data_IF_510559438762
#
_entry.id   IF_510559438762
#
_cell.length_a   1.000
_cell.length_b   1.000
_cell.length_c   1.000
_cell.angle_alpha   90.00
_cell.angle_beta   90.00
_cell.angle_gamma   90.00
#
_symmetry.space_group_name_H-M   'P 1'
#
loop_
_entity.id
_entity.type
_entity.pdbx_description
1 polymer ?
#
# COMPACT_ATOMS: atom_id res chain seq x y z
N UNK A 1 10.82 -0.99 0.20
CA UNK A 1 10.71 -0.04 1.38
C UNK A 1 9.12 0.02 1.68
N UNK A 2 9.17 -0.95 3.58
CA UNK A 2 7.89 -0.61 3.95
C UNK A 2 7.87 0.33 5.58
N UNK A 3 6.70 1.02 5.39
CA UNK A 3 6.62 2.06 6.78
C UNK A 3 5.79 1.36 7.84
N UNK A 4 6.37 1.72 8.95
CA UNK A 4 5.44 1.12 10.42
C UNK A 4 5.39 2.35 11.28
N UNK A 5 4.22 2.59 12.12
CA UNK A 5 4.83 4.03 12.61
C UNK A 5 3.59 3.42 14.04
N UNK A 6 4.87 3.86 15.07
CA UNK A 6 3.91 3.92 16.63
C UNK A 6 3.76 5.27 17.13
N UNK A 7 2.66 5.56 17.83
CA UNK A 7 1.91 6.91 18.46
C UNK A 7 2.29 6.46 19.96
N UNK A 8 2.86 6.78 21.04
CA UNK A 8 2.75 7.00 21.93
C UNK A 8 3.29 8.10 22.87
N UNK A 9 3.23 8.25 24.20
CA UNK A 9 3.77 8.86 25.26
C UNK A 9 5.30 9.23 24.80
N UNK A 10 6.13 10.32 25.47
CA UNK A 10 7.18 10.49 24.91
C UNK A 10 8.56 9.61 25.84
N UNK A 11 8.13 9.66 26.79
CA UNK A 11 8.74 8.63 27.57
C UNK A 11 8.88 6.98 27.12
N UNK A 12 7.94 6.39 26.44
CA UNK A 12 7.86 5.41 25.67
C UNK A 12 8.88 5.18 23.98
N UNK A 13 8.76 6.53 23.96
CA UNK A 13 9.72 6.78 22.45
C UNK A 13 10.95 6.35 22.98
N UNK A 14 10.99 7.60 24.01
CA UNK A 14 12.54 7.33 24.30
C UNK A 14 13.06 5.87 24.80
N UNK A 15 12.49 5.62 25.80
CA UNK A 15 12.57 3.91 26.07
C UNK A 15 12.64 3.02 25.14
N UNK A 16 12.10 3.21 24.13
CA UNK A 16 11.91 2.13 22.46
C UNK A 16 13.69 1.96 22.22
N UNK A 17 13.88 3.56 21.52
CA UNK A 17 14.65 4.06 20.81
C UNK A 17 16.11 3.58 21.90
N UNK A 18 16.49 3.99 23.29
CA UNK A 18 17.23 3.55 23.89
C UNK A 18 17.79 2.13 23.64
N UNK A 19 16.46 1.53 23.87
CA UNK A 19 16.65 -0.27 24.29
C UNK A 19 17.51 -0.67 22.90
N UNK A 20 16.67 -0.27 21.42
CA UNK A 20 17.14 -0.54 20.30
C UNK A 20 18.31 -0.01 19.98
N UNK A 21 18.77 1.17 20.48
CA UNK A 21 20.21 1.20 20.27
C UNK A 21 20.89 0.71 21.21
N UNK A 22 21.16 0.30 22.16
CA UNK A 22 22.11 -0.06 23.10
C UNK A 22 22.15 -2.30 22.10
N UNK A 23 20.73 -2.34 21.96
CA UNK A 23 21.24 -3.60 21.13
C UNK A 23 22.01 -3.35 19.91
N UNK A 24 21.33 -2.22 19.34
CA UNK A 24 21.77 -2.55 17.80
C UNK A 24 23.65 -2.19 18.22
N UNK A 25 24.06 -1.48 18.85
CA UNK A 25 25.51 -1.56 19.68
C UNK A 25 26.40 -2.67 20.37
N UNK A 26 25.59 -3.63 20.79
CA UNK A 26 25.56 -4.79 21.07
C UNK A 26 26.26 -5.89 20.15
N UNK A 27 24.83 -5.99 19.24
CA UNK A 27 25.61 -6.65 18.06
C UNK A 27 26.79 -6.21 17.19
N UNK A 28 26.81 -4.77 17.03
CA UNK A 28 28.11 -4.68 16.53
C UNK A 28 29.64 -4.67 17.03
N UNK A 29 29.33 -4.34 18.82
CA UNK A 29 30.15 -5.10 19.19
C UNK A 29 30.67 -6.61 19.33
N UNK A 30 29.73 -7.42 19.51
CA UNK A 30 29.77 -9.01 18.77
C UNK A 30 30.00 -9.29 17.89
N UNK A 31 30.91 -8.38 16.79
CA UNK A 31 31.04 -8.63 15.18
C UNK A 31 30.27 -8.60 14.15
N UNK A 32 29.11 -7.82 14.07
CA UNK A 32 28.22 -7.79 13.01
C UNK A 32 28.48 -6.81 12.08
N UNK A 33 28.93 -6.95 10.79
CA UNK A 33 29.40 -5.74 9.91
C UNK A 33 28.69 -4.86 9.71
N UNK A 34 27.61 -4.69 9.84
CA UNK A 34 26.53 -3.84 9.24
C UNK A 34 26.30 -2.39 10.65
N UNK A 35 25.77 -1.63 9.72
CA UNK A 35 25.50 0.21 9.94
C UNK A 35 24.66 -0.03 11.13
N UNK A 36 24.82 0.93 12.73
CA UNK A 36 23.88 0.89 13.65
C UNK A 36 22.49 1.21 13.27
N UNK A 37 22.55 2.11 12.07
CA UNK A 37 20.99 1.85 11.48
C UNK A 37 19.97 1.14 11.25
N UNK A 38 21.32 -0.26 10.28
CA UNK A 38 20.25 -1.30 10.06
C UNK A 38 20.21 -1.79 11.22
N UNK A 39 20.74 -2.09 11.93
CA UNK A 39 20.90 -2.73 13.20
C UNK A 39 20.31 -2.18 13.90
N UNK A 40 19.85 -0.85 14.53
CA UNK A 40 18.77 -0.42 15.33
C UNK A 40 17.24 -0.71 14.33
N UNK A 41 16.78 -0.71 12.84
CA UNK A 41 16.12 -0.97 12.23
C UNK A 41 15.62 -2.54 12.37
N UNK A 42 16.56 -3.52 12.13
CA UNK A 42 16.37 -4.72 12.47
C UNK A 42 15.81 -5.24 14.02
N UNK A 43 16.72 -4.73 15.04
CA UNK A 43 16.16 -4.69 16.68
C UNK A 43 15.08 -4.69 16.46
N UNK A 44 14.32 -3.01 15.98
CA UNK A 44 12.90 -2.83 16.39
C UNK A 44 11.92 -3.81 15.60
N UNK A 45 12.28 -4.23 14.48
CA UNK A 45 11.61 -5.21 13.90
C UNK A 45 11.54 -6.33 14.67
N UNK A 46 12.30 -6.90 15.16
CA UNK A 46 12.74 -8.21 15.88
C UNK A 46 11.90 -8.12 17.73
N UNK A 47 12.15 -6.85 17.68
CA UNK A 47 11.29 -6.56 19.36
C UNK A 47 9.66 -6.69 19.17
N UNK A 48 9.41 -6.14 18.32
CA UNK A 48 8.01 -5.99 17.60
C UNK A 48 7.09 -6.99 17.42
N UNK A 49 8.08 -8.10 16.41
CA UNK A 49 7.52 -9.20 16.03
C UNK A 49 7.64 -10.37 16.85
N UNK A 50 8.47 -10.42 17.92
CA UNK A 50 8.83 -11.14 19.17
C UNK A 50 8.35 -10.86 20.54
N UNK A 51 8.85 -10.06 20.55
CA UNK A 51 8.49 -9.15 22.05
C UNK A 51 9.92 -9.37 22.83
N UNK A 52 9.97 -9.51 23.80
CA UNK A 52 11.26 -9.52 25.07
C UNK A 52 12.38 -10.21 24.52
N UNK A 53 13.41 -9.82 24.17
CA UNK A 53 14.50 -10.57 24.63
C UNK A 53 14.79 -10.77 26.28
N UNK A 54 14.91 -12.06 26.68
CA UNK A 54 15.25 -12.39 28.32
C UNK A 54 16.59 -11.35 28.44
N UNK A 55 16.46 -11.39 29.55
CA UNK A 55 17.40 -10.80 30.07
C UNK A 55 18.80 -11.17 30.32
N UNK A 56 19.38 -12.49 30.48
CA UNK A 56 20.49 -13.81 30.41
C UNK A 56 20.88 -13.81 29.24
N UNK A 57 20.50 -13.00 27.85
CA UNK A 57 21.13 -13.41 26.23
C UNK A 57 21.67 -12.68 25.68
N UNK A 58 22.17 -11.28 26.63
CA UNK A 58 22.99 -10.83 25.73
C UNK A 58 24.46 -11.05 26.60
N UNK A 59 25.77 -11.09 25.64
CA UNK A 59 26.65 -11.58 26.38
C UNK A 59 26.97 -10.78 28.24
N UNK A 60 27.27 -11.40 28.88
CA UNK A 60 27.57 -10.93 30.24
C UNK A 60 28.58 -10.24 29.71
N UNK A 61 29.12 -9.12 30.36
CA UNK A 61 30.11 -8.34 30.32
C UNK A 61 31.27 -9.19 31.16
N UNK A 62 32.30 -9.00 30.78
CA UNK A 62 33.11 -10.64 31.03
C UNK A 62 33.68 -10.60 31.88
N UNK A 63 33.07 -12.05 32.58
CA UNK A 63 34.56 -12.71 33.64
C UNK A 63 35.06 -14.00 33.01
N UNK A 64 36.13 -14.20 33.32
CA UNK A 64 36.89 -15.24 32.49
C UNK A 64 36.77 -15.85 33.50
N UNK A 65 36.34 -17.83 33.58
CA UNK A 65 36.43 -18.63 34.38
C UNK A 65 36.64 -19.85 33.29
N UNK A 66 37.23 -20.67 33.06
CA UNK A 66 37.21 -21.68 32.08
C UNK A 66 36.77 -23.24 33.19
N UNK A 67 36.16 -23.51 32.25
CA UNK A 67 35.72 -25.14 32.85
C UNK A 67 33.95 -25.43 33.00
N UNK A 68 33.30 -25.69 31.30
CA UNK A 68 32.32 -26.35 31.43
C UNK A 68 31.87 -27.23 29.57
N UNK A 69 31.95 -28.23 29.59
CA UNK A 69 31.50 -28.64 28.23
C UNK A 69 30.31 -28.71 27.94
N UNK A 70 30.18 -28.75 26.40
CA UNK A 70 29.20 -28.30 25.59
C UNK A 70 27.66 -29.26 25.94
N UNK A 71 26.70 -29.02 25.58
CA UNK A 71 24.90 -29.78 25.67
C UNK A 71 25.12 -29.39 23.91
N UNK A 72 24.66 -30.42 22.97
CA UNK A 72 24.28 -30.38 21.53
C UNK A 72 24.09 -29.73 20.74
N UNK A 73 24.68 -30.33 19.61
CA UNK A 73 24.98 -29.78 18.15
C UNK A 73 23.41 -29.65 17.77
N UNK A 74 22.22 -28.65 17.60
CA UNK A 74 21.33 -29.07 16.52
C UNK A 74 22.06 -28.26 15.07
N UNK A 75 21.70 -29.05 14.17
CA UNK A 75 22.27 -28.31 12.83
C UNK A 75 20.98 -27.53 12.40
N UNK A 76 21.91 -26.21 12.26
CA UNK A 76 20.68 -25.59 11.55
C UNK A 76 20.63 -26.17 10.01
N UNK A 77 19.56 -26.07 9.48
CA UNK A 77 19.40 -26.62 7.80
C UNK A 77 19.87 -24.87 7.33
N UNK A 78 20.39 -25.20 6.06
CA UNK A 78 20.60 -24.39 5.24
C UNK A 78 19.27 -23.27 4.65
N UNK A 79 19.47 -21.92 4.65
CA UNK A 79 17.97 -21.32 4.11
C UNK A 79 17.56 -19.87 4.92
N UNK A 80 17.77 -19.52 5.62
CA UNK A 80 17.18 -18.49 6.86
C UNK A 80 18.27 -17.27 6.26
N UNK A 81 18.22 -16.82 5.22
CA UNK A 81 19.02 -15.45 4.65
C UNK A 81 18.47 -14.27 5.39
N UNK A 82 18.88 -13.83 6.24
CA UNK A 82 18.85 -11.78 6.61
C UNK A 82 18.69 -11.85 7.98
N UNK A 83 18.52 -12.55 9.12
CA UNK A 83 18.77 -12.26 10.49
C UNK A 83 19.99 -12.65 11.12
N UNK A 84 20.97 -11.85 11.80
CA UNK A 84 21.79 -12.58 12.78
C UNK A 84 21.41 -13.65 13.85
N UNK A 85 21.99 -14.68 13.89
CA UNK A 85 21.52 -15.49 14.87
C UNK A 85 21.56 -15.36 15.67
N UNK A 86 21.89 -14.38 16.38
CA UNK A 86 21.36 -13.96 18.25
C UNK A 86 20.71 -13.94 18.06
N UNK A 87 19.54 -12.76 17.38
CA UNK A 87 17.98 -12.62 17.89
C UNK A 87 17.14 -13.84 18.18
N UNK A 88 17.22 -14.46 16.89
CA UNK A 88 16.04 -15.81 16.83
C UNK A 88 16.63 -16.65 17.23
N UNK A 89 17.35 -17.06 18.13
CA UNK A 89 17.72 -17.74 19.07
C UNK A 89 17.03 -17.38 20.67
N UNK A 90 17.03 -16.16 20.77
CA UNK A 90 16.47 -15.49 21.99
C UNK A 90 14.96 -15.14 22.07
N UNK A 91 14.84 -14.91 21.02
CA UNK A 91 13.32 -14.52 21.04
C UNK A 91 12.20 -15.39 20.27
N UNK A 92 12.79 -16.36 19.88
CA UNK A 92 11.44 -17.74 20.09
C UNK A 92 11.18 -17.67 18.59
N UNK A 93 9.88 -18.16 17.68
CA UNK A 93 9.71 -18.03 16.14
C UNK A 93 9.17 -17.14 16.01
N UNK A 94 9.12 -16.07 14.62
CA UNK A 94 7.79 -15.32 14.44
C UNK A 94 6.35 -15.64 14.71
N UNK A 95 5.71 -14.91 14.84
CA UNK A 95 4.24 -15.02 14.46
C UNK A 95 3.93 -15.32 13.15
N UNK A 96 3.29 -15.88 12.80
CA UNK A 96 3.05 -15.92 11.20
C UNK A 96 2.13 -14.88 10.67
N UNK A 97 3.00 -14.59 9.76
CA UNK A 97 2.43 -13.06 8.96
C UNK A 97 1.87 -13.95 8.15
N UNK A 98 1.04 -13.51 7.57
CA UNK A 98 0.62 -13.72 5.81
C UNK A 98 0.38 -12.32 5.16
N UNK A 99 1.79 -12.64 4.54
CA UNK A 99 2.13 -11.78 3.11
C UNK A 99 1.21 -12.18 1.70
N UNK A 100 0.39 -11.40 1.41
CA UNK A 100 0.08 -11.59 0.02
C UNK A 100 0.92 -10.38 -1.28
N UNK A 101 1.59 -11.23 -2.05
CA UNK A 101 2.48 -10.22 -3.04
C UNK A 101 1.83 -10.94 -4.17
N UNK A 102 1.29 -10.27 -5.14
CA UNK A 102 1.55 -10.52 -6.78
C UNK A 102 3.06 -10.38 -7.57
N UNK A 103 3.45 -10.98 -8.05
CA UNK A 103 4.88 -11.27 -8.47
C UNK A 103 4.31 -11.84 -10.62
N UNK A 104 4.64 -10.74 -11.00
CA UNK A 104 4.51 -11.16 -12.51
C UNK A 104 5.47 -12.63 -12.63
N UNK A 105 4.98 -13.13 -13.58
CA UNK A 105 5.51 -14.12 -14.22
C UNK A 105 6.68 -13.76 -14.66
N UNK A 106 7.06 -12.33 -15.58
CA UNK A 106 8.74 -12.32 -15.99
C UNK A 106 9.38 -12.04 -14.75
N UNK A 107 8.64 -11.13 -13.98
CA UNK A 107 9.92 -10.82 -12.48
C UNK A 107 10.01 -12.82 -11.96
N UNK A 108 9.02 -13.39 -11.88
CA UNK A 108 9.67 -14.91 -11.08
C UNK A 108 10.37 -15.36 -11.87
N UNK A 109 10.35 -15.89 -13.03
CA UNK A 109 11.26 -16.07 -13.91
C UNK A 109 12.89 -15.59 -14.62
N UNK A 110 12.53 -14.21 -13.58
CA UNK A 110 13.83 -13.83 -13.97
C UNK A 110 14.16 -13.04 -15.23
N UNK A 111 13.01 -12.93 -15.88
CA UNK A 111 13.25 -12.08 -17.02
C UNK A 111 12.79 -10.71 -16.77
N UNK A 112 12.74 -10.16 -15.71
CA UNK A 112 12.54 -8.65 -15.53
C UNK A 112 12.95 -8.44 -13.85
N UNK A 113 13.32 -7.07 -13.66
CA UNK A 113 13.77 -6.97 -12.08
C UNK A 113 12.99 -5.66 -11.77
N UNK A 114 11.65 -5.90 -12.94
CA UNK A 114 10.67 -4.73 -12.74
C UNK A 114 10.05 -4.89 -10.83
N UNK A 115 10.43 -3.55 -10.13
CA UNK A 115 9.46 -3.83 -8.76
C UNK A 115 8.28 -4.57 -8.61
N UNK A 116 8.17 -5.37 -7.86
CA UNK A 116 6.46 -5.71 -7.17
C UNK A 116 5.98 -4.78 -5.88
N UNK A 117 5.22 -5.36 -5.80
CA UNK A 117 4.05 -4.35 -4.55
C UNK A 117 3.67 -5.42 -3.28
N UNK A 118 3.86 -5.25 -2.36
CA UNK A 118 2.87 -5.75 -0.99
C UNK A 118 1.72 -4.64 -0.76
N UNK A 119 0.59 -5.26 -0.70
CA UNK A 119 -0.51 -3.89 -1.15
C UNK A 119 -0.38 -3.34 0.80
N UNK A 120 -0.73 -2.36 0.55
CA UNK A 120 -0.78 -1.20 1.46
C UNK A 120 0.67 -0.66 2.02
N UNK A 121 1.30 -1.81 1.75
CA UNK A 121 3.16 -1.68 2.55
C UNK A 121 3.90 -1.39 1.50
N UNK A 122 3.84 -1.06 0.35
CA UNK A 122 4.73 -0.32 -0.97
C UNK A 122 5.44 -1.62 -1.58
N UNK A 123 6.48 -1.27 -2.36
CA UNK A 123 7.12 -1.48 -3.23
C UNK A 123 8.66 -2.04 -2.45
N UNK A 124 8.86 -3.84 -3.35
CA UNK A 124 9.97 -4.53 -3.02
C UNK A 124 10.60 -4.29 -4.05
N UNK A 125 11.52 -4.71 -4.33
CA UNK A 125 12.17 -5.03 -5.34
C UNK A 125 12.04 -6.85 -5.82
N UNK A 126 12.35 -7.04 -6.98
CA UNK A 126 12.50 -8.07 -7.95
C UNK A 126 12.82 -9.32 -7.28
N UNK A 127 14.75 -9.00 -6.55
CA UNK A 127 15.03 -9.80 -5.81
C UNK A 127 14.11 -10.23 -4.49
N UNK A 128 13.44 -8.86 -3.60
CA UNK A 128 13.19 -9.11 -2.70
C UNK A 128 11.55 -10.40 -3.23
N UNK A 129 10.68 -9.93 -4.36
CA UNK A 129 9.81 -10.81 -4.47
C UNK A 129 9.96 -11.83 -4.73
N UNK A 130 11.19 -12.59 -5.89
CA UNK A 130 11.95 -13.58 -5.30
C UNK A 130 11.82 -14.66 -4.53
N UNK A 131 12.33 -13.65 -3.22
CA UNK A 131 12.74 -14.61 -1.59
C UNK A 131 11.66 -14.77 -1.24
N UNK A 132 10.66 -13.75 -1.00
CA UNK A 132 9.26 -13.67 -0.26
C UNK A 132 8.45 -15.55 -1.71
N UNK A 133 8.52 -15.26 -3.01
CA UNK A 133 8.33 -16.42 -3.36
C UNK A 133 8.92 -17.79 -3.13
N UNK A 134 10.26 -17.28 -2.88
CA UNK A 134 10.66 -19.02 -2.87
C UNK A 134 11.18 -19.90 -1.12
N UNK A 135 10.59 -18.47 -0.27
CA UNK A 135 10.93 -18.66 0.93
C UNK A 135 9.81 -19.78 1.71
N UNK A 136 10.35 -21.27 2.66
CA UNK A 136 9.65 -21.60 3.08
C UNK A 136 8.59 -21.56 3.51
N UNK A 137 7.10 -22.21 3.21
CA UNK A 137 5.93 -22.01 3.60
C UNK A 137 5.28 -21.27 3.23
N UNK A 138 5.87 -20.59 2.11
CA UNK A 138 4.89 -20.09 0.98
C UNK A 138 4.11 -20.62 -0.07
N UNK A 139 2.85 -20.23 -0.13
CA UNK A 139 2.07 -21.05 -0.88
C UNK A 139 1.96 -20.48 -2.02
N UNK A 140 1.39 -20.90 -3.25
CA UNK A 140 1.33 -20.09 -4.79
C UNK A 140 0.31 -20.72 -5.04
N UNK A 141 -0.62 -19.31 -5.82
CA UNK A 141 -1.77 -19.29 -6.35
C UNK A 141 -1.54 -18.39 -7.81
N UNK A 142 -2.26 -19.13 -8.98
CA UNK A 142 -2.53 -18.39 -10.02
C UNK A 142 -3.61 -17.58 -10.29
N UNK A 143 -2.74 -15.97 -10.33
CA UNK A 143 -3.80 -15.17 -11.11
C UNK A 143 -3.91 -15.05 -12.12
N UNK A 144 -4.72 -15.46 -12.89
CA UNK A 144 -4.77 -15.08 -14.58
C UNK A 144 -5.18 -13.97 -14.63
N UNK A 145 -4.21 -13.25 -15.76
CA UNK A 145 -4.63 -11.81 -15.73
C UNK A 145 -4.66 -11.39 -17.55
N UNK A 146 -5.34 -10.70 -18.07
CA UNK A 146 -5.73 -9.69 -19.52
C UNK A 146 -4.43 -9.55 -19.62
N UNK A 147 -2.96 -9.42 -20.41
CA UNK A 147 -2.18 -9.28 -20.71
C UNK A 147 -2.03 -7.44 -20.94
N UNK A 148 -2.65 -6.44 -21.85
CA UNK A 148 -2.76 -5.48 -21.84
C UNK A 148 -2.98 -4.33 -20.84
N UNK A 149 -3.81 -5.15 -20.03
CA UNK A 149 -4.67 -4.21 -18.43
C UNK A 149 -3.43 -4.69 -17.31
N UNK A 150 -3.11 -5.95 -17.24
CA UNK A 150 -3.00 -6.48 -16.13
C UNK A 150 -4.42 -6.83 -15.09
N UNK A 151 -5.47 -6.96 -15.62
CA UNK A 151 -6.80 -7.58 -14.98
C UNK A 151 -6.91 -8.51 -14.68
N UNK A 152 -7.61 -9.21 -13.73
CA UNK A 152 -7.68 -10.56 -13.46
C UNK A 152 -8.94 -10.96 -14.26
N UNK A 153 -8.56 -12.63 -14.57
CA UNK A 153 -9.74 -13.23 -15.38
C UNK A 153 -10.47 -14.02 -14.27
N UNK A 154 -12.09 -13.06 -14.67
CA UNK A 154 -13.23 -13.40 -13.74
C UNK A 154 -13.70 -14.71 -13.74
N UNK A 155 -14.33 -14.77 -12.48
CA UNK A 155 -14.92 -16.35 -11.59
C UNK A 155 -16.73 -15.42 -11.38
N UNK A 156 -17.62 -16.19 -11.42
CA UNK A 156 -19.24 -15.90 -10.86
C UNK A 156 -19.48 -17.20 -10.61
N UNK A 157 -21.00 -16.77 -9.90
CA UNK A 157 -21.92 -17.78 -9.14
C UNK A 157 -23.54 -17.01 -8.69
N UNK A 158 -24.22 -18.15 -9.31
CA UNK A 158 -25.66 -17.69 -8.82
C UNK A 158 -26.01 -17.31 -7.39
N UNK A 159 -25.43 -17.64 -6.25
CA UNK A 159 -25.25 -17.95 -4.90
C UNK A 159 -25.37 -16.13 -4.49
N UNK A 160 -26.01 -15.87 -3.20
CA UNK A 160 -25.77 -14.33 -3.14
C UNK A 160 -24.45 -14.34 -2.20
N UNK A 161 -23.68 -15.90 -1.51
CA UNK A 161 -22.45 -15.78 -0.64
C UNK A 161 -21.56 -16.08 -1.79
N UNK A 162 -20.63 -15.25 -2.38
CA UNK A 162 -19.32 -15.38 -2.66
C UNK A 162 -18.56 -16.33 -2.37
N UNK A 163 -17.51 -17.57 -3.17
CA UNK A 163 -16.95 -18.15 -2.74
C UNK A 163 -15.53 -18.34 -2.22
N UNK A 164 -14.86 -18.75 -1.96
CA UNK A 164 -13.16 -18.38 -0.92
C UNK A 164 -13.04 -17.78 -2.20
N UNK A 165 -12.39 -18.91 -3.25
CA UNK A 165 -12.12 -18.10 -4.36
C UNK A 165 -12.10 -16.92 -5.39
N UNK A 166 -13.38 -16.96 -4.87
CA UNK A 166 -13.70 -15.17 -5.57
C UNK A 166 -13.39 -14.14 -4.45
N UNK A 167 -13.47 -14.25 -3.22
CA UNK A 167 -13.17 -13.84 -2.34
C UNK A 167 -11.33 -13.08 -1.87
N UNK A 168 -11.01 -14.34 -2.80
CA UNK A 168 -9.28 -14.42 -2.50
C UNK A 168 -9.04 -13.89 -4.26
N UNK A 169 -9.77 -13.55 -5.22
CA UNK A 169 -9.85 -13.52 -6.42
C UNK A 169 -9.97 -11.39 -6.49
N UNK A 170 -10.91 -11.05 -5.84
CA UNK A 170 -11.05 -9.89 -5.67
C UNK A 170 -10.16 -8.71 -4.66
N UNK A 171 -9.81 -9.61 -3.56
CA UNK A 171 -8.83 -9.14 -3.03
C UNK A 171 -7.34 -8.63 -3.69
N UNK A 172 -7.43 -10.35 -4.41
CA UNK A 172 -5.82 -9.84 -5.36
C UNK A 172 -5.80 -8.39 -6.39
N UNK A 173 -7.19 -8.33 -7.13
CA UNK A 173 -7.72 -7.38 -7.78
C UNK A 173 -7.49 -5.72 -7.34
N UNK A 174 -7.84 -6.09 -6.44
CA UNK A 174 -8.15 -4.85 -5.65
C UNK A 174 -6.73 -4.48 -5.28
N UNK A 175 -6.02 -5.11 -4.38
CA UNK A 175 -4.95 -4.65 -3.83
C UNK A 175 -5.78 -4.06 -1.97
N UNK A 176 -5.74 -3.19 -2.15
CA UNK A 176 -5.91 -2.15 -1.13
C UNK A 176 -7.84 -1.86 -1.44
N UNK A 177 -8.39 -0.76 0.15
CA UNK A 177 -9.83 -0.83 -0.45
C UNK A 177 -9.65 0.41 -1.41
N UNK A 178 -11.13 0.07 -2.26
CA UNK A 178 -11.51 1.25 -3.56
C UNK A 178 -11.73 2.47 -3.57
N UNK A 179 -11.88 2.54 -2.18
CA UNK A 179 -12.03 4.02 -1.89
C UNK A 179 -11.04 5.04 -1.91
N UNK A 180 -11.40 6.14 -2.62
CA UNK A 180 -10.32 7.49 -2.46
C UNK A 180 -9.35 7.49 -1.66
N UNK A 181 -8.28 7.41 -1.97
CA UNK A 181 -7.22 7.61 -1.17
C UNK A 181 -6.83 6.49 0.03
N UNK A 182 -7.52 5.51 0.06
CA UNK A 182 -7.93 4.41 1.09
C UNK A 182 -6.27 3.21 1.20
N UNK A 183 -5.47 3.52 2.15
CA UNK A 183 -4.76 2.04 1.72
C UNK A 183 -4.87 0.92 2.71
N UNK A 184 -5.96 0.77 2.90
CA UNK A 184 -6.08 -0.29 3.82
C UNK A 184 -6.02 -1.73 3.03
N UNK A 185 -5.05 -2.64 3.38
CA UNK A 185 -5.35 -3.85 2.92
C UNK A 185 -6.58 -4.50 2.18
N UNK A 186 -6.56 -5.08 1.21
CA UNK A 186 -8.04 -5.66 0.82
C UNK A 186 -8.49 -6.99 1.62
N UNK A 187 -7.11 -7.74 2.68
CA UNK A 187 -7.72 -8.73 3.68
C UNK A 187 -8.23 -8.10 4.42
N UNK A 188 -7.90 -7.15 4.81
CA UNK A 188 -8.89 -5.96 5.85
C UNK A 188 -9.94 -5.76 5.93
N UNK A 189 -10.39 -5.74 4.60
CA UNK A 189 -12.03 -5.25 3.57
C UNK A 189 -12.92 -6.10 3.86
N UNK A 190 -14.05 -5.49 4.12
CA UNK A 190 -15.38 -6.29 3.93
C UNK A 190 -15.37 -5.85 2.03
N UNK A 191 -16.13 -7.34 1.50
CA UNK A 191 -16.04 -7.87 0.13
C UNK A 191 -17.64 -6.81 0.05
N UNK A 192 -17.64 -6.33 -0.90
CA UNK A 192 -18.94 -4.95 -1.76
C UNK A 192 -19.99 -5.49 -2.33
N UNK A 193 -21.17 -5.50 -2.65
CA UNK A 193 -21.69 -5.11 -3.66
C UNK A 193 -21.93 -4.10 -4.33
N UNK A 194 -21.16 -4.29 -5.59
CA UNK A 194 -21.38 -2.74 -6.23
C UNK A 194 -22.81 -2.40 -6.97
N UNK A 195 -23.15 -3.26 -7.45
CA UNK A 195 -24.92 -3.57 -7.93
C UNK A 195 -25.44 -4.31 -6.44
N UNK A 196 -26.23 -4.04 -5.95
CA UNK A 196 -26.51 -5.04 -4.96
C UNK A 196 -27.61 -6.15 -5.53
N UNK A 197 -27.06 -7.14 -4.61
CA UNK A 197 -28.29 -8.61 -4.79
C UNK A 197 -29.09 -8.58 -4.39
N UNK A 198 -30.34 -8.87 -5.27
CA UNK A 198 -30.17 -9.92 -6.31
C UNK A 198 -30.61 -9.13 -7.40
N UNK A 199 -30.09 -7.34 -7.67
CA UNK A 199 -30.05 -6.66 -8.76
C UNK A 199 -28.59 -7.02 -9.80
N UNK A 200 -27.77 -7.34 -8.92
CA UNK A 200 -26.42 -7.39 -9.48
C UNK A 200 -26.28 -9.09 -8.96
N UNK A 201 -25.36 -9.88 -9.85
CA UNK A 201 -24.94 -10.95 -9.83
C UNK A 201 -23.45 -11.18 -8.50
N UNK A 202 -23.59 -12.25 -8.46
CA UNK A 202 -22.61 -12.75 -7.66
C UNK A 202 -21.02 -13.10 -8.23
N UNK A 203 -20.50 -11.45 -9.06
CA UNK A 203 -19.02 -11.98 -9.49
C UNK A 203 -18.49 -10.85 -9.63
N UNK A 204 -17.14 -11.70 -9.68
CA UNK A 204 -15.78 -11.30 -8.98
C UNK A 204 -15.91 -9.17 -9.74
N UNK A 205 -16.05 -9.13 -11.14
CA UNK A 205 -16.25 -7.99 -11.47
C UNK A 205 -17.78 -6.83 -11.05
N UNK A 206 -18.31 -7.52 -10.16
CA UNK A 206 -19.39 -6.88 -9.34
C UNK A 206 -19.35 -6.68 -7.90
N UNK A 207 -18.04 -7.50 -7.47
CA UNK A 207 -17.38 -6.66 -6.52
C UNK A 207 -16.48 -5.67 -6.16
N UNK A 208 -16.33 -4.94 -4.72
CA UNK A 208 -15.17 -4.43 -4.22
C UNK A 208 -14.87 -4.54 -2.68
N UNK A 209 -13.60 -4.11 -2.69
CA UNK A 209 -12.92 -4.05 -1.12
C UNK A 209 -13.33 -2.75 -1.06
N UNK A 210 -13.83 -2.95 0.71
CA UNK A 210 -13.99 -1.45 1.25
C UNK A 210 -13.74 -1.96 3.07
N UNK A 211 -12.21 -1.23 3.20
CA UNK A 211 -12.35 -1.14 4.44
C UNK A 211 -13.72 -0.94 5.49
N UNK A 212 -13.94 -1.39 6.77
CA UNK A 212 -14.90 -0.92 7.18
C UNK A 212 -15.57 0.45 7.31
N UNK A 213 -14.87 1.11 7.73
CA UNK A 213 -14.86 2.89 7.65
C UNK A 213 -15.55 3.67 6.09
N UNK A 214 -14.95 3.14 4.78
CA UNK A 214 -15.09 3.19 4.06
C UNK A 214 -16.90 2.75 3.80
N UNK A 215 -16.67 1.69 3.95
CA UNK A 215 -18.53 0.44 3.64
C UNK A 215 -19.39 1.12 4.72
N UNK A 216 -19.06 1.55 5.79
CA UNK A 216 -20.26 2.19 6.49
C UNK A 216 -20.61 3.42 6.27
N UNK A 217 -19.16 4.89 5.50
CA UNK A 217 -19.88 5.55 5.19
C UNK A 217 -20.44 5.82 3.32
N UNK A 218 -20.14 5.16 3.19
CA UNK A 218 -21.31 4.31 1.77
C UNK A 218 -22.71 3.89 1.83
N UNK A 219 -23.05 2.74 2.53
CA UNK A 219 -24.25 2.74 3.56
C UNK A 219 -24.80 3.80 4.15
N UNK A 220 -24.20 4.95 5.00
CA UNK A 220 -24.87 5.87 5.31
C UNK A 220 -24.81 7.17 4.01
N UNK A 221 -24.88 6.50 2.72
CA UNK A 221 -25.01 7.76 2.36
C UNK A 221 -23.62 8.85 2.26
N UNK A 222 -23.21 9.25 3.04
CA UNK A 222 -21.84 9.60 2.56
C UNK A 222 -21.08 9.84 1.24
N UNK A 223 -20.82 8.96 0.81
CA UNK A 223 -20.66 7.99 -0.81
C UNK A 223 -22.01 7.69 -1.57
N UNK A 224 -21.78 7.76 -2.83
CA UNK A 224 -22.10 7.13 -3.73
C UNK A 224 -21.33 6.65 -4.87
N UNK A 225 -21.42 4.77 -5.11
CA UNK A 225 -20.22 4.51 -6.05
C UNK A 225 -21.19 4.04 -7.34
N UNK A 226 -20.65 4.02 -8.83
CA UNK A 226 -21.40 3.93 -9.58
C UNK A 226 -20.24 2.95 -10.49
N UNK A 227 -19.96 2.00 -11.38
CA UNK A 227 -19.45 1.58 -12.04
C UNK A 227 -19.20 2.59 -13.45
N UNK A 228 -18.22 3.15 -14.14
CA UNK A 228 -17.87 3.68 -14.88
C UNK A 228 -17.20 2.55 -16.06
N UNK A 229 -17.05 2.97 -17.33
CA UNK A 229 -15.70 2.09 -17.99
C UNK A 229 -14.61 1.79 -17.37
N UNK A 230 -14.10 0.41 -18.39
CA UNK A 230 -12.67 0.26 -17.85
C UNK A 230 -12.69 -0.45 -16.32
N UNK A 231 -13.74 -0.49 -15.80
CA UNK A 231 -13.45 -1.28 -14.58
C UNK A 231 -13.78 0.03 -13.45
N UNK A 232 -13.71 1.34 -13.57
CA UNK A 232 -13.18 2.14 -12.63
C UNK A 232 -14.98 2.10 -11.94
N UNK A 233 -14.62 2.93 -10.35
CA UNK A 233 -15.61 3.34 -9.62
C UNK A 233 -16.00 4.34 -9.72
N UNK A 234 -16.63 5.37 -10.03
CA UNK A 234 -16.48 6.68 -10.05
C UNK A 234 -17.45 7.08 -8.35
N UNK A 235 -16.79 7.37 -7.36
CA UNK A 235 -17.06 7.79 -6.13
C UNK A 235 -17.28 9.55 -6.03
N UNK A 236 -18.67 9.48 -5.30
CA UNK A 236 -19.22 11.31 -5.78
C UNK A 236 -19.86 10.93 -3.67
N UNK A 237 -19.17 11.88 -3.35
CA UNK A 237 -19.07 12.55 -2.10
C UNK A 237 -20.80 13.47 -1.90
N UNK A 238 -21.16 13.08 -0.55
CA UNK A 238 -22.11 14.27 0.01
C UNK A 238 -22.04 15.40 -0.69
N UNK A 239 -20.52 16.04 -0.52
CA UNK A 239 -20.35 17.52 -1.30
C UNK A 239 -20.42 17.56 -2.75
N UNK A 240 -20.66 16.68 -3.43
CA UNK A 240 -21.15 16.50 -5.12
C UNK A 240 -19.42 16.28 -5.62
N UNK A 241 -18.15 16.17 -4.46
CA UNK A 241 -17.10 15.95 -5.48
C UNK A 241 -16.78 14.54 -5.86
N UNK A 242 -16.30 14.26 -7.57
CA UNK A 242 -16.12 13.04 -7.75
C UNK A 242 -15.12 12.76 -8.02
N UNK A 243 -14.86 11.58 -7.66
CA UNK A 243 -13.32 10.52 -7.82
C UNK A 243 -13.45 9.34 -8.69
N UNK A 244 -12.64 8.79 -9.37
CA UNK A 244 -12.63 7.81 -10.03
C UNK A 244 -11.45 6.38 -9.38
N UNK A 245 -11.70 5.63 -9.15
CA UNK A 245 -10.86 4.76 -8.82
C UNK A 245 -10.54 3.20 -9.79
N UNK A 246 -9.73 3.15 -9.57
CA UNK A 246 -9.47 1.73 -10.79
C UNK A 246 -8.64 0.41 -10.39
N UNK A 247 -8.96 -0.75 -10.55
CA UNK A 247 -8.54 -2.09 -9.98
C UNK A 247 -7.40 -1.61 -10.29
N UNK A 248 -6.11 -2.72 -8.72
CA UNK A 248 -5.16 -2.27 -9.45
C UNK A 248 -4.36 -2.97 -10.41
N UNK A 249 -3.35 -2.34 -11.56
CA UNK A 249 -2.80 -2.81 -12.32
C UNK A 249 -1.08 -2.93 -12.14
N UNK A 250 -1.10 -4.47 -11.50
CA UNK A 250 -0.13 -5.81 -11.19
C UNK A 250 0.93 -5.20 -12.22
N UNK A 251 0.68 -4.67 -13.13
CA UNK A 251 1.46 -4.49 -15.01
C UNK A 251 2.52 -3.59 -15.17
N UNK A 252 1.84 -2.49 -13.71
CA UNK A 252 2.38 -0.93 -14.00
C UNK A 252 4.09 -0.74 -13.87
N UNK A 253 4.80 -1.56 -13.10
CA UNK A 253 6.08 -1.81 -13.20
C UNK A 253 6.59 -2.32 -13.94
N UNK A 254 6.19 -3.12 -15.30
CA UNK A 254 6.53 -3.46 -16.50
C UNK A 254 6.41 -2.46 -17.24
N UNK A 255 5.40 -2.10 -17.11
CA UNK A 255 5.06 -0.38 -18.48
C UNK A 255 6.42 0.78 -18.52
N UNK A 256 6.14 0.70 -19.77
CA UNK A 256 7.51 1.83 -19.95
C UNK A 256 7.01 3.37 -19.65
N UNK A 257 7.76 4.34 -18.77
CA UNK A 257 7.27 5.32 -17.45
C UNK A 257 6.43 6.10 -18.98
N UNK A 258 6.87 6.03 -20.08
CA UNK A 258 5.88 7.10 -20.74
C UNK A 258 4.46 6.45 -21.48
N UNK A 259 3.99 5.39 -21.06
CA UNK A 259 3.02 4.69 -21.08
C UNK A 259 1.73 4.61 -20.28
N UNK A 260 1.58 5.22 -19.36
CA UNK A 260 0.61 5.13 -18.65
C UNK A 260 -0.89 5.99 -19.55
N UNK A 261 -2.05 4.91 -19.14
CA UNK A 261 -3.14 5.18 -20.09
C UNK A 261 -3.29 6.47 -18.73
N UNK A 262 -3.67 7.38 -20.01
CA UNK A 262 -4.12 8.33 -19.35
C UNK A 262 -5.45 8.69 -18.43
N UNK A 263 -5.41 7.81 -17.25
CA UNK A 263 -6.52 8.58 -16.21
C UNK A 263 -6.56 10.45 -16.61
N UNK A 264 -7.50 10.66 -17.62
CA UNK A 264 -7.93 12.24 -16.99
C UNK A 264 -8.58 11.73 -16.15
N UNK A 265 -8.42 12.65 -14.87
CA UNK A 265 -8.95 13.49 -14.15
C UNK A 265 -10.07 14.97 -14.69
N UNK A 266 -11.37 14.83 -14.92
CA UNK A 266 -11.58 15.63 -15.36
C UNK A 266 -11.39 16.98 -14.58
N UNK A 267 -10.80 18.16 -15.59
CA UNK A 267 -10.51 19.44 -15.12
C UNK A 267 -12.05 19.70 -14.79
N UNK A 268 -12.21 20.29 -13.67
CA UNK A 268 -13.67 20.81 -13.10
C UNK A 268 -13.92 21.68 -14.61
N UNK A 269 -15.51 21.59 -15.04
CA UNK A 269 -16.26 22.13 -16.24
C UNK A 269 -15.98 24.24 -16.48
N UNK A 270 -15.51 24.40 -17.10
CA UNK A 270 -15.16 25.59 -17.27
C UNK A 270 -16.39 26.96 -16.98
N UNK A 271 -16.16 27.71 -16.20
CA UNK A 271 -17.39 28.30 -15.48
C UNK A 271 -18.17 28.76 -16.97
N UNK A 272 -19.06 29.15 -17.08
CA UNK A 272 -19.94 29.47 -17.98
C UNK A 272 -20.38 30.78 -17.66
N UNK A 273 -19.53 31.99 -18.22
CA UNK A 273 -19.70 32.97 -17.81
C UNK A 273 -21.15 33.43 -18.95
N UNK A 274 -22.15 33.90 -18.45
CA UNK A 274 -23.29 34.52 -19.59
C UNK A 274 -22.92 35.44 -20.55
N UNK A 275 -22.47 35.27 -21.94
CA UNK A 275 -22.09 36.15 -22.66
C UNK A 275 -23.12 37.24 -23.02
N UNK A 276 -22.04 38.33 -23.85
CA UNK A 276 -22.28 39.84 -23.78
C UNK A 276 -23.36 40.15 -24.96
N UNK A 277 -24.26 40.68 -25.04
CA UNK A 277 -24.54 41.11 -25.65
C UNK A 277 -24.72 41.57 -27.59
N UNK A 278 -25.46 41.86 -27.98
CA UNK A 278 -25.12 41.77 -29.32
C UNK A 278 -24.86 43.09 -30.05
N UNK A 279 -23.57 43.75 -30.74
CA UNK A 279 -23.45 45.35 -30.83
C UNK A 279 -24.31 45.38 -32.47
N UNK A 280 -24.90 46.10 -31.97
CA UNK A 280 -25.72 47.16 -32.72
C UNK A 280 -25.20 48.79 -33.29
N UNK A 281 -24.39 48.53 -34.61
CA UNK A 281 -23.68 49.51 -34.88
C UNK A 281 -24.88 51.12 -35.33
N UNK A 282 -23.97 52.16 -34.91
CA UNK A 282 -23.68 53.02 -35.91
C UNK A 282 -23.24 54.59 -35.28
N UNK A 283 -22.23 55.12 -35.54
CA UNK A 283 -21.93 56.32 -35.94
C UNK A 283 -21.41 57.07 -34.63
N UNK A 284 -20.84 57.65 -34.43
CA UNK A 284 -20.37 59.45 -34.78
C UNK A 284 -18.90 59.80 -34.41
N UNK A 285 -18.55 60.45 -35.71
CA UNK A 285 -17.27 61.53 -35.71
C UNK A 285 -17.66 62.66 -34.93
N UNK A 286 -16.62 63.49 -34.50
CA UNK A 286 -17.04 64.83 -34.51
C UNK A 286 -17.22 65.62 -32.76
N UNK A 287 -16.55 65.69 -31.85
CA UNK A 287 -15.78 66.81 -31.46
C UNK A 287 -16.52 67.54 -30.44
N UNK A 288 -15.77 67.87 -29.16
CA UNK A 288 -15.58 68.95 -28.55
C UNK A 288 -15.55 68.68 -27.44
N UNK A 289 -14.98 68.88 -26.54
CA UNK A 289 -13.69 69.46 -25.91
C UNK A 289 -14.04 69.57 -24.25
N UNK A 290 -13.02 69.34 -23.37
CA UNK A 290 -12.77 70.16 -21.77
C UNK A 290 -13.28 69.30 -20.79
N UNK A 291 -12.45 68.68 -20.41
CA UNK A 291 -12.07 67.75 -18.64
C UNK A 291 -11.80 69.07 -17.54
N UNK A 292 -11.81 69.02 -16.43
CA UNK A 292 -10.66 69.05 -15.77
C UNK A 292 -10.96 67.88 -14.63
N UNK A 293 -9.85 68.27 -14.25
CA UNK A 293 -8.88 67.71 -12.16
C UNK A 293 -9.62 66.38 -11.87
N UNK A 294 -8.26 66.02 -11.17
CA UNK A 294 -7.03 66.27 -10.92
C UNK A 294 -6.17 65.02 -10.18
N UNK A 295 -5.08 65.06 -10.56
CA UNK A 295 -4.14 63.88 -9.96
C UNK A 295 -3.98 63.61 -8.65
N UNK A 296 -3.16 62.66 -7.90
CA UNK A 296 -3.02 61.41 -8.26
C UNK A 296 -2.96 60.75 -6.28
N UNK A 297 -2.03 59.55 -6.90
CA UNK A 297 -2.44 58.54 -5.47
C UNK A 297 -1.29 58.83 -4.18
N UNK A 298 -1.98 58.48 -3.12
CA UNK A 298 -0.47 57.07 -2.66
C UNK A 298 -1.37 56.17 -1.44
N UNK A 299 -0.96 55.54 -1.55
CA UNK A 299 -0.82 53.98 -0.38
C UNK A 299 -1.99 53.01 -0.87
#
# INVERSE_FOLDING_TARGET
MGTFTVVASAERVVGVLDRADALARAARAAGDGRSLEQLRSDVLCDLALYGTVPPDTLPAEGDSRPGASPPGTVTAGPGTSGVPPVYARLLGQAPAAVVRIVVPFEVAAGVSDAACEIPGHGWVTAGHARWIMTAAGSVWQRLAVEVDSGRALELSTDCYRPTAAMVAQVRAVDGVCRAPGCQVPAERCDLDHVVPWPRGETRVSNFESLSRVCHNGKTAGAWTVERVEVEGLRWTSLAGREYVTYPRDWREALRDPGSSPRHTTPRGTPDDSPGDPPDHGAARDGTTRGEPSEDPPPF
#
